data_IF_836167368001
#
_entry.id   IF_836167368001
#
_cell.length_a   1.000
_cell.length_b   1.000
_cell.length_c   1.000
_cell.angle_alpha   90.00
_cell.angle_beta   90.00
_cell.angle_gamma   90.00
#
_symmetry.space_group_name_H-M   'P 1'
#
loop_
_entity.id
_entity.type
_entity.pdbx_description
1 polymer ?
#
# COMPACT_ATOMS: atom_id res chain seq x y z
N UNK A 1 5.24 -42.19 -60.15
CA UNK A 1 4.35 -42.20 -58.74
C UNK A 1 3.00 -41.01 -58.62
N UNK A 2 2.09 -41.14 -58.80
CA UNK A 2 0.64 -40.49 -58.12
C UNK A 2 0.73 -39.08 -57.65
N UNK A 3 0.17 -38.28 -58.89
CA UNK A 3 -1.01 -37.58 -58.83
C UNK A 3 -1.48 -37.08 -57.12
N UNK A 4 -1.62 -35.82 -57.14
CA UNK A 4 -3.19 -35.07 -56.12
C UNK A 4 -2.88 -33.66 -56.25
N UNK A 5 -3.38 -32.13 -56.44
CA UNK A 5 -4.99 -32.09 -56.72
C UNK A 5 -4.52 -30.97 -55.37
N UNK A 6 -4.33 -29.85 -55.37
CA UNK A 6 -5.68 -28.51 -55.37
C UNK A 6 -6.25 -28.67 -54.16
N UNK A 7 -6.34 -27.13 -53.71
CA UNK A 7 -7.26 -26.46 -52.37
C UNK A 7 -6.71 -25.70 -51.52
N UNK A 8 -7.01 -24.49 -51.78
CA UNK A 8 -7.99 -23.76 -51.82
C UNK A 8 -7.62 -22.32 -51.64
N UNK A 9 -8.19 -21.07 -52.19
CA UNK A 9 -7.88 -19.43 -51.60
C UNK A 9 -8.64 -19.61 -50.35
N UNK A 10 -7.48 -18.92 -49.21
CA UNK A 10 -8.17 -18.45 -48.41
C UNK A 10 -7.69 -16.52 -48.43
N UNK A 11 -8.98 -15.54 -49.01
CA UNK A 11 -9.10 -14.28 -49.29
C UNK A 11 -9.87 -13.99 -47.17
N UNK A 12 -9.15 -13.28 -47.23
CA UNK A 12 -9.47 -11.89 -46.31
C UNK A 12 -8.79 -11.45 -45.67
N UNK A 13 -8.14 -10.49 -45.81
CA UNK A 13 -7.78 -9.16 -45.54
C UNK A 13 -8.66 -8.51 -44.68
N UNK A 14 -8.96 -8.37 -43.25
CA UNK A 14 -9.60 -7.71 -43.09
C UNK A 14 -8.88 -7.09 -41.21
N UNK A 15 -8.24 -5.93 -41.63
CA UNK A 15 -7.84 -5.11 -40.10
C UNK A 15 -8.91 -4.71 -39.21
N UNK A 16 -9.10 -5.00 -37.78
CA UNK A 16 -9.87 -4.35 -36.88
C UNK A 16 -10.78 -4.94 -36.10
N UNK A 17 -11.11 -4.44 -34.99
CA UNK A 17 -10.56 -3.70 -34.28
C UNK A 17 -9.40 -4.59 -33.17
N UNK A 18 -8.51 -3.27 -32.94
CA UNK A 18 -7.40 -4.06 -31.96
C UNK A 18 -8.76 -3.54 -30.61
N UNK A 19 -9.03 -4.74 -29.70
CA UNK A 19 -9.63 -3.92 -28.28
C UNK A 19 -8.24 -3.15 -27.77
N UNK A 20 -8.32 -1.82 -27.59
CA UNK A 20 -7.54 -1.00 -26.75
C UNK A 20 -8.06 -1.88 -25.56
N UNK A 21 -7.05 -2.64 -24.89
CA UNK A 21 -7.39 -2.80 -23.60
C UNK A 21 -7.24 -1.88 -22.91
N UNK A 22 -8.00 -0.65 -22.75
CA UNK A 22 -7.80 0.79 -21.82
C UNK A 22 -7.20 -0.26 -20.50
N UNK A 23 -5.96 -0.15 -19.91
CA UNK A 23 -5.58 0.26 -19.15
C UNK A 23 -6.50 0.92 -18.51
N UNK A 24 -7.51 0.39 -17.34
CA UNK A 24 -8.56 1.39 -16.54
C UNK A 24 -6.87 1.47 -15.09
N UNK A 25 -6.43 2.72 -16.02
CA UNK A 25 -5.66 3.47 -14.50
C UNK A 25 -6.20 3.02 -13.43
N UNK A 26 -6.10 2.31 -12.00
CA UNK A 26 -7.00 1.84 -11.54
C UNK A 26 -6.62 3.03 -9.98
N UNK A 27 -8.00 4.11 -10.38
CA UNK A 27 -7.60 5.79 -9.97
C UNK A 27 -8.30 5.35 -8.19
N UNK A 28 -7.01 5.65 -7.74
CA UNK A 28 -7.54 5.50 -6.31
C UNK A 28 -8.72 6.26 -5.65
N UNK A 29 -9.84 5.22 -4.73
CA UNK A 29 -11.06 6.03 -4.33
C UNK A 29 -10.68 6.71 -3.25
N UNK A 30 -11.95 7.32 -2.75
CA UNK A 30 -11.86 8.17 -1.67
C UNK A 30 -11.48 6.88 -0.41
N UNK A 31 -12.17 5.82 -0.40
CA UNK A 31 -11.58 5.20 0.87
C UNK A 31 -10.50 4.74 0.89
N UNK A 32 -10.11 4.08 0.02
CA UNK A 32 -8.27 4.26 -0.09
C UNK A 32 -7.29 5.29 0.15
N UNK A 33 -7.95 6.92 -0.26
CA UNK A 33 -7.22 8.02 0.59
C UNK A 33 -7.35 8.15 2.17
N UNK A 34 -9.09 7.56 2.55
CA UNK A 34 -8.77 7.81 3.71
C UNK A 34 -8.26 6.43 4.69
N UNK A 35 -8.34 5.13 3.80
CA UNK A 35 -7.00 4.26 4.66
C UNK A 35 -6.17 4.57 4.50
N UNK A 36 -5.08 5.45 3.60
CA UNK A 36 -4.32 5.84 3.59
C UNK A 36 -3.70 6.68 4.83
N UNK A 37 -4.86 7.48 5.02
CA UNK A 37 -4.34 8.37 6.20
C UNK A 37 -4.55 8.05 7.35
N UNK A 38 -5.69 6.63 7.88
CA UNK A 38 -5.97 6.60 9.17
C UNK A 38 -4.50 6.05 9.51
N UNK A 39 -3.88 4.66 8.65
CA UNK A 39 -3.20 4.14 8.57
C UNK A 39 -1.63 4.73 8.88
N UNK A 40 -1.40 5.97 8.22
CA UNK A 40 -0.40 6.82 8.73
C UNK A 40 -0.30 7.22 10.07
N UNK A 41 -2.19 7.97 10.60
CA UNK A 41 -2.16 8.47 11.97
C UNK A 41 -2.21 7.12 13.12
N UNK A 42 -2.48 6.04 12.82
CA UNK A 42 -2.44 4.55 13.59
C UNK A 42 -1.38 4.08 13.60
N UNK A 43 -0.05 4.18 12.39
CA UNK A 43 1.19 3.86 12.42
C UNK A 43 2.34 4.44 13.35
N UNK A 44 1.92 6.15 13.36
CA UNK A 44 2.55 6.61 14.33
C UNK A 44 2.55 6.70 15.84
N UNK A 45 0.83 6.35 15.94
CA UNK A 45 0.90 6.13 16.93
C UNK A 45 1.32 4.95 18.09
N UNK A 46 1.07 4.13 17.19
CA UNK A 46 2.14 2.19 17.43
C UNK A 46 3.32 2.71 17.98
N UNK A 47 4.15 3.16 16.56
CA UNK A 47 5.78 3.47 17.24
C UNK A 47 5.84 4.38 18.56
N UNK A 48 5.23 5.58 18.60
CA UNK A 48 4.78 5.99 20.11
C UNK A 48 4.82 5.30 21.47
N UNK A 49 4.08 4.03 21.02
CA UNK A 49 3.06 2.95 21.88
C UNK A 49 4.27 2.53 22.78
N UNK A 50 4.48 1.87 21.18
CA UNK A 50 6.21 0.59 21.58
C UNK A 50 7.58 1.41 22.20
N UNK A 51 7.78 2.83 21.78
CA UNK A 51 8.64 3.47 22.67
C UNK A 51 8.39 3.20 24.41
N UNK A 52 7.06 3.68 24.50
CA UNK A 52 6.41 3.93 25.80
C UNK A 52 6.79 2.29 26.46
N UNK A 53 6.22 1.80 25.57
CA UNK A 53 6.17 -0.49 26.18
C UNK A 53 7.99 -0.66 26.93
N UNK A 54 8.83 0.00 25.35
CA UNK A 54 10.29 -0.57 25.66
C UNK A 54 11.00 0.08 26.70
N UNK A 55 10.74 1.67 27.20
CA UNK A 55 11.20 2.39 28.23
C UNK A 55 10.61 2.44 29.39
N UNK A 56 8.98 1.90 29.34
CA UNK A 56 8.43 2.00 30.67
C UNK A 56 8.77 0.36 31.41
N UNK A 57 8.18 -0.07 30.30
CA UNK A 57 7.86 -1.84 30.89
C UNK A 57 9.38 -2.11 32.23
N UNK A 58 8.95 -3.01 33.23
CA UNK A 58 9.83 -3.99 34.05
C UNK A 58 10.12 -5.34 33.83
N UNK A 59 9.18 -5.96 32.61
CA UNK A 59 9.52 -6.98 32.12
C UNK A 59 10.33 -6.97 30.72
N UNK A 60 11.31 -7.37 30.52
CA UNK A 60 12.38 -7.60 29.53
C UNK A 60 11.49 -8.62 27.85
N UNK A 61 10.29 -9.17 28.33
CA UNK A 61 9.23 -9.41 27.04
C UNK A 61 8.76 -8.41 26.32
N UNK A 62 8.42 -7.21 27.25
CA UNK A 62 7.85 -6.44 27.16
C UNK A 62 8.63 -5.11 26.41
N UNK A 63 9.73 -4.71 26.90
CA UNK A 63 10.50 -4.11 26.31
C UNK A 63 10.80 -4.71 24.48
N UNK A 64 11.06 -5.90 24.65
CA UNK A 64 11.34 -6.33 23.56
C UNK A 64 9.96 -6.31 22.52
N UNK A 65 9.10 -6.82 22.86
CA UNK A 65 7.82 -6.05 22.02
C UNK A 65 7.82 -4.77 21.71
N UNK A 66 7.77 -3.89 22.44
CA UNK A 66 7.95 -2.66 22.49
C UNK A 66 8.54 -1.87 21.25
N UNK A 67 10.01 -2.64 21.40
CA UNK A 67 11.18 -2.65 20.18
C UNK A 67 10.66 -3.04 18.73
N UNK A 68 10.29 -4.10 18.87
CA UNK A 68 9.25 -4.78 17.11
C UNK A 68 8.10 -3.82 16.95
N UNK A 69 7.61 -3.28 17.55
CA UNK A 69 6.39 -2.70 17.52
C UNK A 69 6.99 -1.24 16.37
N UNK A 70 7.88 -0.53 17.59
CA UNK A 70 8.62 0.80 16.67
C UNK A 70 9.26 0.61 15.20
N UNK A 71 10.03 -0.93 15.28
CA UNK A 71 10.81 -1.40 14.05
C UNK A 71 9.97 -1.70 12.81
N UNK A 72 8.79 -2.33 13.01
CA UNK A 72 8.03 -2.91 12.02
C UNK A 72 6.87 -1.71 11.80
N UNK A 73 6.34 -0.74 12.23
CA UNK A 73 5.39 0.01 11.91
C UNK A 73 5.98 1.00 11.53
N UNK A 74 7.46 1.43 12.09
CA UNK A 74 8.25 2.82 11.38
C UNK A 74 8.82 2.35 9.37
N UNK A 75 8.91 1.09 9.66
CA UNK A 75 8.99 0.49 8.30
C UNK A 75 7.90 0.06 7.51
N UNK A 76 6.62 0.29 8.09
CA UNK A 76 5.34 0.25 7.56
C UNK A 76 5.00 1.41 7.04
N UNK A 77 5.37 2.67 7.68
CA UNK A 77 4.85 4.12 7.82
C UNK A 77 5.61 4.52 6.53
N UNK A 78 7.24 4.06 6.46
CA UNK A 78 7.67 4.88 5.36
C UNK A 78 7.60 4.05 3.90
N UNK A 79 7.03 2.77 4.50
CA UNK A 79 6.87 2.38 3.27
C UNK A 79 5.43 2.96 2.05
N UNK A 80 4.40 3.30 3.23
CA UNK A 80 2.99 4.35 3.35
C UNK A 80 3.17 5.25 2.49
N UNK A 81 4.01 6.16 2.88
CA UNK A 81 4.43 7.34 2.52
C UNK A 81 5.25 7.39 1.18
N UNK A 82 5.86 6.05 0.88
CA UNK A 82 6.66 6.22 -0.73
C UNK A 82 5.17 5.58 -1.35
N UNK A 83 4.37 5.01 -1.15
CA UNK A 83 3.41 4.80 -1.77
C UNK A 83 2.57 5.96 -1.93
N UNK A 84 2.49 6.76 -1.27
CA UNK A 84 1.62 8.13 -1.13
C UNK A 84 2.15 8.81 -1.91
N UNK A 85 3.42 9.18 -2.07
CA UNK A 85 3.91 9.96 -2.95
C UNK A 85 4.15 9.24 -4.65
N UNK A 86 3.99 7.74 -4.56
CA UNK A 86 3.12 7.25 -6.19
C UNK A 86 1.83 7.67 -6.53
N UNK A 87 1.00 7.99 -5.58
CA UNK A 87 0.10 8.27 -5.74
C UNK A 87 -0.47 9.73 -5.89
N UNK A 88 0.23 10.31 -5.29
CA UNK A 88 0.14 11.91 -5.16
C UNK A 88 -0.62 12.23 -4.19
N UNK A 89 -0.98 11.22 -3.12
CA UNK A 89 -1.67 11.23 -1.69
C UNK A 89 -0.55 11.99 -0.81
N UNK A 90 -1.46 13.48 0.13
CA UNK A 90 -0.49 13.66 1.08
C UNK A 90 -1.25 12.93 2.78
N UNK A 91 0.21 12.68 2.96
CA UNK A 91 -0.25 11.84 4.27
C UNK A 91 -0.16 12.81 5.57
N UNK A 92 -0.91 12.62 6.62
CA UNK A 92 -0.45 13.06 7.98
C UNK A 92 1.07 13.22 8.29
N UNK A 93 1.74 14.14 8.73
CA UNK A 93 3.11 13.62 9.62
C UNK A 93 2.92 14.42 10.98
N UNK A 94 1.50 14.51 11.80
CA UNK A 94 1.89 14.97 13.11
C UNK A 94 0.87 13.57 13.63
N UNK A 95 1.04 12.97 14.92
CA UNK A 95 -0.03 11.95 15.39
C UNK A 95 -1.39 12.82 15.36
N UNK A 96 -2.50 11.95 15.47
CA UNK A 96 -3.78 12.81 15.71
C UNK A 96 -4.08 13.16 16.90
N UNK A 97 -4.49 13.97 17.43
CA UNK A 97 -5.11 14.90 18.60
C UNK A 97 -5.04 14.42 19.57
N UNK A 98 -6.26 13.39 19.61
CA UNK A 98 -6.95 12.00 20.20
C UNK A 98 -5.52 11.15 21.07
N UNK A 99 -4.79 10.44 19.97
CA UNK A 99 -3.55 9.64 20.05
C UNK A 99 -2.90 10.27 21.16
N UNK A 100 -2.62 12.09 20.51
CA UNK A 100 -1.45 12.56 21.24
C UNK A 100 -1.86 12.87 22.62
N UNK A 101 -3.05 13.00 22.62
CA UNK A 101 -3.66 13.38 24.27
C UNK A 101 -3.59 12.08 25.28
N UNK A 102 -3.59 10.69 24.54
CA UNK A 102 -3.43 9.76 25.52
C UNK A 102 -1.80 9.07 25.06
N UNK A 103 -1.24 9.91 24.79
CA UNK A 103 0.31 9.56 24.95
C UNK A 103 0.73 10.39 25.84
N UNK A 104 0.64 11.54 25.89
CA UNK A 104 0.79 12.52 27.16
C UNK A 104 -0.09 12.77 28.18
N UNK A 105 -0.28 11.52 28.93
CA UNK A 105 -1.34 11.10 29.87
C UNK A 105 -0.42 10.18 30.42
#
# INVERSE_FOLDING_TARGET
MRTQILTAIAVFALVGPTIAQQGTANRLTSSDQTFMTKAAQGGMAEVELGKLAQSHASNDAVKNFGKRMIDDHSKANDQLKSIAAKENVTLPTTLDAKDQATMDR
#
